data_IF_742744443760
#
_entry.id   IF_742744443760
#
_cell.length_a   1.000
_cell.length_b   1.000
_cell.length_c   1.000
_cell.angle_alpha   90.00
_cell.angle_beta   90.00
_cell.angle_gamma   90.00
#
_symmetry.space_group_name_H-M   'P 1'
#
loop_
_entity.id
_entity.type
_entity.pdbx_description
1 polymer ?
#
# COMPACT_ATOMS: atom_id res chain seq x y z
N UNK A 1 0.90 10.30 -18.80
CA UNK A 1 2.25 11.49 -18.92
C UNK A 1 2.02 12.75 -18.35
N UNK A 2 3.26 12.80 -17.28
CA UNK A 2 3.03 14.31 -16.45
C UNK A 2 3.22 15.95 -17.52
N UNK A 3 2.54 16.61 -16.96
CA UNK A 3 2.92 17.98 -17.63
C UNK A 3 3.91 18.58 -17.41
N UNK A 4 4.55 19.64 -18.49
CA UNK A 4 5.69 20.18 -18.69
C UNK A 4 5.93 20.63 -17.46
N UNK A 5 7.12 20.56 -16.34
CA UNK A 5 7.09 20.89 -14.76
C UNK A 5 6.45 19.87 -13.74
N UNK A 6 6.06 19.01 -14.02
CA UNK A 6 5.66 18.37 -13.02
C UNK A 6 6.42 17.42 -13.15
N UNK A 7 6.66 16.57 -11.76
CA UNK A 7 6.75 15.58 -10.91
C UNK A 7 6.17 14.18 -11.31
N UNK A 8 6.88 13.04 -11.13
CA UNK A 8 6.33 11.66 -11.97
C UNK A 8 5.33 11.61 -10.86
N UNK A 9 5.22 11.58 -9.72
CA UNK A 9 4.12 10.92 -8.89
C UNK A 9 3.13 11.70 -9.01
N UNK A 10 3.54 13.22 -9.22
CA UNK A 10 2.12 14.05 -9.68
C UNK A 10 1.74 13.59 -10.24
N UNK A 11 2.11 13.65 -11.36
CA UNK A 11 1.57 13.15 -12.61
C UNK A 11 0.51 11.40 -12.30
N UNK A 12 1.45 10.98 -12.19
CA UNK A 12 0.47 9.42 -11.56
C UNK A 12 -0.74 10.15 -10.20
N UNK A 13 -0.32 10.32 -9.58
CA UNK A 13 -1.59 10.33 -8.76
C UNK A 13 -2.44 11.59 -8.90
N UNK A 14 -2.53 12.08 -10.04
CA UNK A 14 -3.48 13.13 -10.84
C UNK A 14 -4.38 11.80 -11.39
N UNK A 15 -3.60 11.20 -12.39
CA UNK A 15 -4.38 9.93 -12.61
C UNK A 15 -4.98 8.69 -11.90
N UNK A 16 -4.84 8.85 -10.53
CA UNK A 16 -5.44 8.12 -9.88
C UNK A 16 -6.98 8.70 -9.44
N UNK A 17 -7.02 9.85 -9.14
CA UNK A 17 -8.45 10.69 -9.11
C UNK A 17 -8.24 10.66 -7.38
N UNK A 18 -7.00 9.74 -6.57
CA UNK A 18 -6.96 10.00 -5.32
C UNK A 18 -6.38 11.28 -4.40
N UNK A 19 -7.32 12.24 -3.77
CA UNK A 19 -6.93 13.15 -3.26
C UNK A 19 -5.72 12.83 -2.26
N UNK A 20 -5.43 11.56 -1.77
CA UNK A 20 -4.36 11.52 -0.45
C UNK A 20 -3.21 10.60 -1.38
N UNK A 21 -2.94 10.58 -2.61
CA UNK A 21 -1.92 10.65 -3.60
C UNK A 21 -0.77 11.19 -3.03
N UNK A 22 -0.80 12.53 -3.34
CA UNK A 22 0.04 13.39 -3.57
C UNK A 22 0.20 13.72 -1.40
N UNK A 23 -0.17 13.79 -1.24
CA UNK A 23 -0.01 13.53 0.30
C UNK A 23 0.74 12.64 1.29
N UNK A 24 0.22 11.59 0.85
CA UNK A 24 1.00 9.82 1.19
C UNK A 24 2.48 9.80 0.20
N UNK A 25 2.63 10.09 -0.88
CA UNK A 25 3.57 10.05 -1.30
C UNK A 25 4.79 10.99 -1.38
N UNK A 26 3.98 12.33 -0.99
CA UNK A 26 6.06 13.62 -0.78
C UNK A 26 6.79 13.04 0.00
N UNK A 27 6.32 12.32 1.23
CA UNK A 27 7.22 11.94 2.25
C UNK A 27 8.08 11.56 2.48
N UNK A 28 8.06 11.16 1.08
CA UNK A 28 9.50 9.67 0.43
C UNK A 28 10.29 10.38 -0.19
N UNK A 29 11.40 11.00 0.20
CA UNK A 29 12.69 11.61 -0.49
C UNK A 29 12.56 10.94 -2.37
N UNK A 30 12.75 9.52 -2.11
CA UNK A 30 13.27 8.62 -3.27
C UNK A 30 12.23 8.85 -4.27
N UNK A 31 10.63 8.55 -3.85
CA UNK A 31 9.59 8.87 -4.62
C UNK A 31 9.53 10.31 -5.48
N UNK A 32 9.88 11.12 -5.03
CA UNK A 32 10.03 12.77 -5.16
C UNK A 32 10.91 13.12 -6.09
N UNK A 33 12.14 12.74 -5.74
CA UNK A 33 13.35 12.56 -6.76
C UNK A 33 13.46 11.56 -7.67
N UNK A 34 12.04 10.28 -7.99
CA UNK A 34 12.29 9.50 -9.42
C UNK A 34 12.48 9.99 -10.50
N UNK A 35 13.49 9.69 -10.92
CA UNK A 35 13.95 10.30 -12.86
C UNK A 35 12.95 9.46 -13.92
N UNK A 36 12.45 8.31 -13.58
CA UNK A 36 12.23 7.33 -14.42
C UNK A 36 10.80 6.89 -13.84
N UNK A 37 9.76 6.33 -14.85
CA UNK A 37 8.83 5.57 -13.96
C UNK A 37 9.21 4.14 -13.39
N UNK A 38 10.41 3.79 -14.10
CA UNK A 38 10.63 2.26 -13.06
C UNK A 38 11.22 2.54 -11.89
N UNK A 39 12.12 3.74 -11.63
CA UNK A 39 12.06 3.77 -10.13
C UNK A 39 11.14 4.28 -9.45
N UNK A 40 10.38 5.38 -9.66
CA UNK A 40 9.35 5.54 -9.18
C UNK A 40 8.19 4.33 -9.17
N UNK A 41 7.75 3.29 -10.02
CA UNK A 41 7.10 2.46 -9.27
C UNK A 41 7.88 1.60 -8.41
N UNK A 42 8.87 1.33 -8.40
CA UNK A 42 9.78 0.49 -7.51
C UNK A 42 9.64 1.35 -5.81
N UNK A 43 10.09 2.48 -6.23
CA UNK A 43 9.47 3.18 -4.69
C UNK A 43 8.23 3.45 -4.55
N UNK A 44 7.60 3.06 -5.06
CA UNK A 44 5.96 3.02 -4.43
C UNK A 44 5.79 1.47 -3.79
N UNK A 45 6.47 0.37 -4.46
CA UNK A 45 5.76 -0.60 -4.51
C UNK A 45 6.62 -1.08 -2.92
N UNK A 46 7.93 -0.18 -2.64
CA UNK A 46 9.08 -0.56 -1.77
C UNK A 46 8.09 0.08 -0.39
N UNK A 47 7.25 1.43 -0.76
CA UNK A 47 6.87 2.34 0.21
C UNK A 47 5.52 1.08 0.92
N UNK A 48 4.51 0.78 -0.19
CA UNK A 48 3.76 0.31 0.02
C UNK A 48 3.74 -0.99 0.80
N UNK A 49 5.45 -1.92 0.32
CA UNK A 49 5.27 -3.10 1.31
C UNK A 49 5.92 -2.74 2.56
N UNK A 50 6.53 -1.68 2.77
CA UNK A 50 6.65 -0.72 4.18
C UNK A 50 5.54 -0.85 5.08
N UNK A 51 4.52 -0.29 4.52
CA UNK A 51 3.24 0.02 5.39
C UNK A 51 2.14 -0.73 5.07
N UNK A 52 2.36 -1.93 4.65
CA UNK A 52 1.86 -3.52 5.02
C UNK A 52 2.16 -3.77 5.91
N UNK A 53 3.92 -4.06 6.25
CA UNK A 53 4.53 -4.75 6.90
C UNK A 53 3.55 -3.57 8.59
N UNK A 54 3.68 -2.48 8.10
CA UNK A 54 3.25 -1.73 9.79
C UNK A 54 1.82 -1.56 9.83
N UNK A 55 1.02 -1.83 9.19
CA UNK A 55 -0.29 -2.04 9.29
C UNK A 55 -0.76 -3.30 10.02
N UNK A 56 0.56 -4.64 9.55
CA UNK A 56 0.45 -6.04 10.19
C UNK A 56 0.71 -6.14 11.26
N UNK A 57 1.48 -6.04 11.65
CA UNK A 57 2.05 -5.20 13.05
C UNK A 57 0.51 -4.81 14.02
N UNK A 58 0.28 -3.55 13.54
CA UNK A 58 -0.75 -2.63 14.27
C UNK A 58 -2.09 -3.56 14.20
N UNK A 59 -2.36 -4.76 13.20
CA UNK A 59 -3.69 -5.36 13.57
C UNK A 59 -3.32 -6.35 14.29
N UNK A 60 -2.04 -6.84 14.19
CA UNK A 60 -1.77 -8.03 15.13
C UNK A 60 -1.88 -7.52 16.89
N UNK A 61 -1.81 -6.58 17.07
CA UNK A 61 -2.04 -5.92 18.10
C UNK A 61 -3.57 -5.71 18.35
N UNK A 62 -4.52 -4.87 18.19
CA UNK A 62 -5.66 -5.06 17.63
C UNK A 62 -6.31 -6.75 17.79
N UNK A 63 -5.60 -7.70 17.24
CA UNK A 63 -5.94 -9.01 17.33
C UNK A 63 -6.36 -9.34 18.85
N UNK A 64 -5.14 -8.72 19.49
CA UNK A 64 -5.04 -9.18 20.75
C UNK A 64 -6.74 -8.52 21.74
N UNK A 65 -6.86 -7.34 21.69
CA UNK A 65 -8.29 -6.85 22.25
C UNK A 65 -9.37 -7.24 21.78
N UNK A 66 -9.22 -7.57 20.17
CA UNK A 66 -10.28 -7.68 19.46
C UNK A 66 -10.09 -8.98 19.28
N UNK A 67 -10.22 -9.97 19.61
CA UNK A 67 -9.91 -11.48 18.67
C UNK A 67 -11.35 -11.93 17.90
N UNK A 68 -12.21 -11.00 16.96
CA UNK A 68 -12.91 -11.34 16.05
C UNK A 68 -12.09 -12.58 15.45
N UNK A 69 -12.97 -13.09 14.47
CA UNK A 69 -12.29 -13.92 13.09
C UNK A 69 -11.90 -13.06 12.14
N UNK A 70 -12.58 -12.07 12.03
CA UNK A 70 -12.24 -11.42 10.53
C UNK A 70 -11.15 -10.38 10.77
N UNK A 71 -10.95 -9.96 12.42
CA UNK A 71 -9.62 -9.25 12.68
C UNK A 71 -8.50 -10.24 13.17
N UNK A 72 -8.54 -11.43 13.01
CA UNK A 72 -7.86 -12.36 13.38
C UNK A 72 -7.06 -12.79 11.41
N UNK A 73 -8.12 -12.80 10.58
CA UNK A 73 -7.95 -13.05 9.38
C UNK A 73 -7.05 -11.99 8.60
N UNK A 74 -7.24 -11.10 9.30
CA UNK A 74 -6.30 -9.58 8.87
C UNK A 74 -5.43 -9.61 9.01
N UNK A 75 -4.76 -9.73 10.18
CA UNK A 75 -3.05 -9.88 10.33
C UNK A 75 -2.82 -10.88 9.42
N UNK A 76 -3.17 -12.58 10.22
CA UNK A 76 -2.59 -13.63 9.63
C UNK A 76 -2.30 -13.68 8.17
N UNK A 77 -3.67 -13.60 7.45
CA UNK A 77 -3.57 -13.57 6.22
C UNK A 77 -4.04 -12.77 4.68
N UNK A 78 -4.80 -11.90 5.10
CA UNK A 78 -5.03 -11.01 4.50
C UNK A 78 -3.69 -9.62 4.06
N UNK A 79 -3.05 -9.53 4.88
CA UNK A 79 -1.85 -8.70 5.04
C UNK A 79 -0.60 -8.96 4.84
N UNK A 80 -0.45 -10.79 5.08
CA UNK A 80 0.92 -11.55 4.31
C UNK A 80 0.26 -11.71 3.20
N UNK A 81 -0.77 -11.76 2.45
CA UNK A 81 -0.63 -11.96 0.88
C UNK A 81 -0.86 -10.77 0.46
N UNK A 82 -0.94 -9.69 0.85
CA UNK A 82 -0.37 -8.42 0.51
C UNK A 82 0.57 -8.00 0.72
N UNK A 83 1.48 -8.50 1.47
CA UNK A 83 3.24 -7.89 1.42
C UNK A 83 3.34 -9.18 0.37
N UNK A 84 3.33 -10.36 0.51
CA UNK A 84 3.41 -11.29 -0.92
C UNK A 84 3.46 -10.81 -2.37
N UNK A 85 2.13 -10.41 -2.66
CA UNK A 85 1.77 -9.80 -3.60
C UNK A 85 3.28 -8.00 -3.69
N UNK A 86 3.55 -7.31 -2.91
CA UNK A 86 4.11 -6.44 -3.39
C UNK A 86 5.65 -6.82 -3.55
N UNK A 87 5.76 -7.74 -2.88
CA UNK A 87 7.22 -8.75 -3.25
C UNK A 87 7.34 -9.27 -4.61
N UNK A 88 6.13 -9.62 -4.58
CA UNK A 88 5.99 -10.09 -6.07
C UNK A 88 6.04 -9.36 -7.46
N UNK A 89 5.04 -8.15 -7.30
CA UNK A 89 4.83 -7.16 -8.12
C UNK A 89 6.88 -6.41 -8.31
N UNK A 90 6.95 -6.76 -7.17
CA UNK A 90 8.54 -5.96 -7.48
C UNK A 90 9.86 -6.68 -7.93
N UNK A 91 9.88 -7.95 -7.47
CA UNK A 91 10.29 -9.09 -8.10
C UNK A 91 9.96 -9.01 -10.03
N UNK A 92 8.90 -9.22 -10.33
CA UNK A 92 8.71 -8.91 -11.83
C UNK A 92 8.78 -7.83 -12.89
N UNK A 93 8.74 -6.16 -12.24
CA UNK A 93 8.70 -5.24 -12.56
C UNK A 93 9.20 -4.83 -13.70
N UNK A 94 10.34 -5.81 -14.38
CA UNK A 94 11.69 -5.92 -15.34
C UNK A 94 11.01 -6.98 -16.28
N UNK A 95 10.94 -7.97 -15.47
CA UNK A 95 11.01 -9.06 -16.47
C UNK A 95 9.47 -9.90 -16.45
N UNK A 96 8.18 -9.49 -16.14
CA UNK A 96 7.15 -9.35 -16.45
C UNK A 96 6.21 -8.55 -15.65
N UNK A 97 6.43 -7.02 -16.12
CA UNK A 97 5.57 -6.13 -16.28
C UNK A 97 3.76 -6.10 -15.74
N UNK A 98 3.80 -7.35 -16.94
CA UNK A 98 1.92 -7.19 -17.01
C UNK A 98 1.68 -8.24 -15.67
N UNK A 99 2.36 -8.93 -15.23
CA UNK A 99 2.46 -9.86 -13.51
C UNK A 99 2.10 -8.99 -12.28
N UNK A 100 3.56 -7.77 -12.50
CA UNK A 100 3.64 -7.00 -11.43
C UNK A 100 2.85 -6.03 -11.51
N UNK A 101 1.64 -5.59 -12.64
CA UNK A 101 0.70 -4.55 -12.75
C UNK A 101 -0.52 -5.54 -12.08
N UNK A 102 -1.18 -6.20 -12.22
CA UNK A 102 -1.75 -7.38 -11.80
C UNK A 102 -1.74 -7.48 -10.36
N UNK A 103 -0.46 -7.67 -9.59
CA UNK A 103 -0.12 -7.88 -8.49
C UNK A 103 -0.33 -6.63 -7.76
N UNK A 104 0.32 -5.75 -7.89
CA UNK A 104 -0.15 -4.02 -7.64
C UNK A 104 -1.73 -4.12 -7.69
N UNK A 105 -2.36 -4.55 -8.20
CA UNK A 105 -4.04 -3.93 -8.68
C UNK A 105 -4.39 -5.00 -7.72
N UNK A 106 -4.49 -5.81 -7.20
CA UNK A 106 -4.86 -7.09 -6.44
C UNK A 106 -4.44 -6.76 -4.67
N UNK A 107 -3.53 -6.28 -4.52
CA UNK A 107 -2.80 -5.62 -2.92
C UNK A 107 -4.37 -5.33 -2.52
N UNK A 108 -4.51 -4.64 -2.83
CA UNK A 108 -5.81 -3.44 -2.15
C UNK A 108 -7.05 -4.63 -2.10
N UNK A 109 -7.14 -5.40 -2.14
CA UNK A 109 -8.35 -6.17 -1.83
C UNK A 109 -8.37 -6.75 0.08
N UNK A 110 -7.24 -7.15 0.31
CA UNK A 110 -6.99 -7.68 2.07
C UNK A 110 -7.17 -6.36 2.62
N UNK A 111 -6.64 -4.99 2.44
CA UNK A 111 -6.70 -3.86 2.95
C UNK A 111 -8.41 -3.72 3.15
N UNK A 112 -8.57 -3.49 2.16
CA UNK A 112 -10.42 -3.19 2.10
C UNK A 112 -11.06 -4.20 2.64
N UNK A 113 -11.21 -5.25 2.49
CA UNK A 113 -11.34 -6.39 3.38
C UNK A 113 -11.33 -5.85 4.66
N UNK A 114 -10.48 -5.63 5.47
CA UNK A 114 -9.38 -5.44 6.55
C UNK A 114 -10.73 -4.06 7.20
N UNK A 115 -10.64 -2.89 6.39
CA UNK A 115 -11.37 -1.86 6.38
C UNK A 115 -12.68 -1.85 7.05
N UNK A 116 -13.67 -3.02 6.26
CA UNK A 116 -14.65 -3.15 6.40
C UNK A 116 -15.29 -4.30 7.96
N UNK A 117 -13.92 -4.88 8.20
CA UNK A 117 -14.10 -5.85 9.51
C UNK A 117 -14.37 -4.76 10.40
N UNK A 118 -12.64 -3.74 10.57
CA UNK A 118 -12.77 -2.92 11.53
C UNK A 118 -13.85 -1.72 11.74
N UNK A 119 -14.52 -1.17 10.86
CA UNK A 119 -15.59 -1.01 10.87
C UNK A 119 -16.72 -1.47 11.80
N UNK A 120 -16.98 -2.54 10.75
CA UNK A 120 -18.22 -3.87 11.75
C UNK A 120 -17.45 -4.01 13.75
N UNK A 121 -16.64 -4.09 13.54
CA UNK A 121 -16.19 -4.49 14.76
C UNK A 121 -16.02 -2.66 15.80
N UNK A 122 -16.56 -1.92 15.28
CA UNK A 122 -16.40 -0.33 16.00
C UNK A 122 -14.33 0.18 16.05
N UNK A 123 -13.92 -0.38 15.45
CA UNK A 123 -12.35 -0.32 15.80
C UNK A 123 -11.47 0.55 14.54
N UNK A 124 -11.41 2.02 15.80
CA UNK A 124 -10.55 2.68 14.73
C UNK A 124 -9.44 2.22 14.25
N UNK A 125 -9.85 3.00 12.64
CA UNK A 125 -8.79 2.62 11.42
C UNK A 125 -8.02 3.48 11.06
N UNK A 126 -6.70 3.55 11.73
CA UNK A 126 -5.80 5.35 11.48
C UNK A 126 -5.57 5.38 10.05
N UNK A 127 -5.45 6.22 9.51
CA UNK A 127 -4.60 6.63 8.27
C UNK A 127 -3.20 6.03 8.09
N UNK A 128 -2.86 5.42 6.53
CA UNK A 128 -1.59 4.77 6.75
C UNK A 128 -0.18 5.59 6.93
N UNK A 129 -0.33 6.83 7.20
CA UNK A 129 0.67 7.77 7.41
C UNK A 129 0.77 7.95 8.57
N UNK A 130 -0.54 7.79 9.72
CA UNK A 130 -0.07 7.40 10.78
C UNK A 130 0.51 6.15 11.78
N UNK A 131 0.45 5.19 10.70
CA UNK A 131 0.86 3.95 11.37
C UNK A 131 2.86 4.14 11.48
N UNK A 132 3.28 4.37 12.46
CA UNK A 132 4.43 4.11 12.83
C UNK A 132 4.97 3.12 13.31
N UNK A 133 5.80 1.86 13.14
CA UNK A 133 6.48 0.72 13.65
C UNK A 133 7.56 1.18 14.89
#
# INVERSE_FOLDING_TARGET
MAASGESLYEGVCRETKNTDCVPLLKDDPRITSAKNDLDLSRFILEFAEKKAREGKKYILQIAKEHPTECIILCANKFYESTITSFISAKGELIEDPTSATYDAKVVGDGPEYCAKAFTTANIENPPINKLIA
#
